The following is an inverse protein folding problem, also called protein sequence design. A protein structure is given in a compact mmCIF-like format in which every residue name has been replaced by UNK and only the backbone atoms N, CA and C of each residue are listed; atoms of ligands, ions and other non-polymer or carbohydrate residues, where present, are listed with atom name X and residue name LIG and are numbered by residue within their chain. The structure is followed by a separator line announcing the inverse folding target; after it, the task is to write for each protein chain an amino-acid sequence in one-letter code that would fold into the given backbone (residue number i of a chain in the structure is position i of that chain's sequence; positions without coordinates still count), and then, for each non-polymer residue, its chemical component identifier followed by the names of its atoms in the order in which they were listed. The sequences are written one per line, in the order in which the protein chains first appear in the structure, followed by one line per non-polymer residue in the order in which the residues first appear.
data_IF_449537973099
#
_entry.id   IF_449537973099
#
_cell.length_a   1.000
_cell.length_b   1.000
_cell.length_c   1.000
_cell.angle_alpha   90.00
_cell.angle_beta   90.00
_cell.angle_gamma   90.00
#
_symmetry.space_group_name_H-M   'P 1'
#
loop_
_entity.id
_entity.type
_entity.pdbx_description
1 polymer ?
#
# COMPACT_ATOMS: atom_id res chain seq x y z
N UNK A 1 -2.74 0.63 -16.36
CA UNK A 1 -1.57 0.84 -17.67
C UNK A 1 -0.40 1.51 -17.26
N UNK A 2 -0.13 1.71 -16.04
CA UNK A 2 1.35 2.49 -15.02
C UNK A 2 2.23 0.43 -15.39
N UNK A 3 1.26 0.05 -14.44
CA UNK A 3 1.78 -1.87 -14.44
C UNK A 3 2.64 -2.43 -15.85
N UNK A 4 2.29 -2.44 -16.74
CA UNK A 4 2.68 -3.09 -17.49
C UNK A 4 3.69 -2.05 -18.64
N UNK A 5 3.66 -0.63 -18.61
CA UNK A 5 4.65 0.08 -18.66
C UNK A 5 6.20 -0.30 -18.48
N UNK A 6 6.44 -0.09 -16.53
CA UNK A 6 6.97 -0.69 -16.10
C UNK A 6 7.97 -1.63 -16.28
N UNK A 7 6.70 -3.26 -16.27
CA UNK A 7 7.32 -4.43 -16.69
C UNK A 7 8.04 -4.23 -18.29
N UNK A 8 7.70 -3.58 -18.78
CA UNK A 8 8.05 -3.59 -20.07
C UNK A 8 8.79 -2.94 -20.47
N UNK A 9 9.35 -1.38 -19.66
CA UNK A 9 10.76 -0.71 -19.56
C UNK A 9 11.81 -1.57 -19.13
N UNK A 10 11.60 -2.76 -17.83
CA UNK A 10 12.51 -3.32 -17.14
C UNK A 10 12.67 -4.58 -18.30
N UNK A 11 11.89 -4.98 -19.03
CA UNK A 11 12.18 -6.20 -19.87
C UNK A 11 12.93 -6.01 -20.87
N UNK A 12 12.75 -4.68 -21.28
CA UNK A 12 13.38 -4.46 -22.56
C UNK A 12 14.84 -3.84 -22.18
N UNK A 13 15.35 -3.52 -20.70
CA UNK A 13 16.33 -3.31 -20.83
C UNK A 13 17.18 -4.31 -20.12
N UNK A 14 16.75 -5.37 -19.75
CA UNK A 14 17.02 -6.53 -19.11
C UNK A 14 17.63 -7.32 -20.76
N UNK A 15 16.75 -7.15 -22.05
CA UNK A 15 17.52 -7.88 -23.16
C UNK A 15 17.90 -6.58 -23.55
N UNK A 16 18.12 -5.95 -23.53
CA UNK A 16 19.46 -4.81 -24.01
C UNK A 16 21.09 -4.96 -23.11
N UNK A 17 20.93 -4.60 -22.11
CA UNK A 17 21.71 -5.47 -21.34
C UNK A 17 22.68 -6.98 -21.38
N UNK A 18 21.84 -7.91 -21.69
CA UNK A 18 22.06 -9.05 -21.96
C UNK A 18 22.24 -9.05 -23.34
N UNK A 19 21.95 -8.59 -24.29
CA UNK A 19 22.41 -8.86 -25.70
C UNK A 19 23.97 -7.67 -25.79
N UNK A 20 23.49 -6.77 -25.28
CA UNK A 20 24.98 -5.74 -25.30
C UNK A 20 25.75 -5.79 -24.02
N UNK A 21 26.46 -6.14 -24.07
CA UNK A 21 27.03 -6.20 -22.28
C UNK A 21 28.20 -5.22 -22.04
N UNK A 22 28.67 -4.71 -23.32
CA UNK A 22 29.48 -3.77 -23.72
C UNK A 22 29.24 -2.54 -23.23
N UNK A 23 27.51 -2.29 -22.69
CA UNK A 23 27.03 -1.00 -22.16
C UNK A 23 27.27 -1.01 -21.05
N UNK A 24 27.26 -1.83 -20.28
CA UNK A 24 27.71 -2.02 -19.06
C UNK A 24 29.22 -2.00 -18.55
N UNK A 25 29.73 -2.48 -18.96
CA UNK A 25 31.28 -2.73 -19.19
C UNK A 25 32.24 -1.48 -19.74
N UNK A 26 31.40 -0.74 -20.34
CA UNK A 26 32.49 0.80 -20.68
C UNK A 26 32.17 1.42 -19.48
N UNK A 27 31.17 1.34 -18.30
CA UNK A 27 31.27 2.61 -17.02
C UNK A 27 32.27 1.64 -16.24
N UNK A 28 32.31 0.40 -16.29
CA UNK A 28 33.59 -0.42 -15.15
C UNK A 28 34.23 0.65 -14.98
N UNK A 29 35.26 0.71 -13.62
CA UNK A 29 36.43 1.26 -12.84
C UNK A 29 37.76 0.80 -13.87
N UNK A 30 37.53 -0.66 -13.85
CA UNK A 30 38.82 -1.68 -14.21
C UNK A 30 37.98 -2.32 -15.39
N UNK A 31 39.44 -2.52 -16.45
CA UNK A 31 38.68 -2.64 -17.50
C UNK A 31 38.42 -4.81 -17.33
N UNK A 32 37.47 -4.40 -17.95
CA UNK A 32 36.99 -5.92 -17.59
C UNK A 32 36.90 -7.19 -19.33
N UNK A 33 38.57 -7.76 -19.52
CA UNK A 33 38.16 -8.53 -20.81
C UNK A 33 37.62 -10.07 -21.15
N UNK A 34 36.28 -9.87 -20.08
CA UNK A 34 35.16 -10.67 -20.64
C UNK A 34 34.39 -10.93 -21.68
N UNK A 35 34.68 -11.76 -22.53
CA UNK A 35 33.76 -12.22 -23.76
C UNK A 35 32.60 -13.39 -23.79
N UNK A 36 31.51 -13.01 -23.52
CA UNK A 36 30.75 -13.70 -22.80
C UNK A 36 30.24 -14.59 -24.17
N UNK A 37 29.99 -14.08 -25.22
CA UNK A 37 29.60 -14.65 -26.62
C UNK A 37 30.53 -15.54 -27.33
N UNK A 38 31.63 -16.37 -26.88
CA UNK A 38 32.15 -17.57 -27.93
C UNK A 38 31.64 -18.62 -28.20
N UNK A 39 31.92 -19.12 -29.36
CA UNK A 39 31.20 -20.54 -29.38
C UNK A 39 31.33 -21.27 -28.35
N UNK A 40 32.63 -21.34 -27.40
CA UNK A 40 32.94 -22.92 -26.87
C UNK A 40 32.01 -22.43 -26.17
N UNK A 41 31.94 -20.98 -24.80
CA UNK A 41 30.78 -20.94 -23.55
C UNK A 41 29.57 -21.28 -24.13
N UNK A 42 28.79 -20.51 -25.61
CA UNK A 42 27.95 -21.03 -25.85
C UNK A 42 27.25 -22.82 -25.77
N UNK A 43 28.64 -23.54 -26.86
CA UNK A 43 28.39 -24.75 -26.71
C UNK A 43 28.39 -25.86 -25.76
N UNK A 44 28.96 -25.01 -24.75
CA UNK A 44 29.21 -25.47 -23.05
C UNK A 44 27.96 -25.63 -22.29
N UNK A 45 27.15 -24.45 -22.49
CA UNK A 45 26.51 -24.02 -21.64
C UNK A 45 25.32 -24.75 -22.48
N UNK A 46 24.42 -24.19 -23.83
CA UNK A 46 23.76 -25.55 -24.53
C UNK A 46 23.91 -26.89 -24.19
N UNK A 47 25.09 -27.72 -24.15
CA UNK A 47 25.23 -29.20 -24.07
C UNK A 47 24.86 -29.16 -22.53
N UNK A 48 25.04 -28.41 -21.61
CA UNK A 48 24.60 -28.53 -19.72
C UNK A 48 23.31 -28.28 -19.82
N UNK A 49 22.45 -27.40 -20.74
CA UNK A 49 21.17 -27.06 -21.00
C UNK A 49 20.18 -28.55 -21.41
N UNK A 50 21.01 -29.05 -22.35
CA UNK A 50 20.06 -30.05 -23.05
C UNK A 50 20.21 -31.45 -22.03
N UNK A 51 21.68 -31.69 -21.45
CA UNK A 51 21.95 -32.71 -20.76
C UNK A 51 20.97 -32.35 -19.75
N UNK A 52 20.89 -31.39 -18.76
CA UNK A 52 20.07 -31.12 -17.55
C UNK A 52 18.50 -31.17 -18.06
N UNK A 53 18.00 -31.30 -19.09
CA UNK A 53 17.08 -31.01 -19.82
C UNK A 53 16.36 -32.49 -19.56
N UNK A 54 17.35 -33.62 -20.41
CA UNK A 54 17.24 -35.01 -20.78
C UNK A 54 17.13 -35.91 -19.67
N UNK A 55 17.87 -35.33 -18.04
CA UNK A 55 18.08 -35.73 -16.97
C UNK A 55 16.64 -35.59 -16.49
N UNK A 56 16.26 -34.72 -16.88
CA UNK A 56 14.71 -34.16 -16.05
C UNK A 56 13.75 -34.81 -17.05
N UNK A 57 13.66 -34.97 -18.07
CA UNK A 57 12.62 -35.56 -19.36
C UNK A 57 12.79 -37.29 -18.80
N UNK A 58 13.56 -37.63 -18.48
CA UNK A 58 13.70 -39.08 -17.59
C UNK A 58 13.48 -39.15 -16.94
N UNK A 59 13.37 -38.24 -15.16
CA UNK A 59 13.31 -38.92 -13.47
C UNK A 59 11.57 -37.71 -13.65
N UNK A 60 11.47 -37.52 -14.81
CA UNK A 60 9.92 -37.13 -14.68
C UNK A 60 8.67 -37.39 -14.48
N UNK A 61 9.03 -38.78 -13.52
CA UNK A 61 7.85 -39.94 -13.13
C UNK A 61 8.20 -39.21 -11.71
N UNK A 62 9.31 -39.77 -11.38
CA UNK A 62 10.49 -39.52 -9.54
C UNK A 62 9.95 -38.42 -8.99
N UNK A 63 10.58 -36.98 -10.32
CA UNK A 63 10.24 -35.78 -10.36
C UNK A 63 8.49 -34.89 -9.69
N UNK A 64 7.79 -36.17 -9.93
CA UNK A 64 6.42 -35.63 -10.03
C UNK A 64 5.94 -35.11 -8.41
N UNK A 65 5.45 -33.62 -8.58
CA UNK A 65 5.83 -33.25 -6.69
C UNK A 65 4.20 -34.64 -6.17
N UNK A 66 4.43 -34.59 -4.95
CA UNK A 66 3.33 -34.98 -4.35
C UNK A 66 2.61 -33.96 -3.15
N UNK A 67 1.11 -34.21 -3.25
CA UNK A 67 0.87 -32.85 -2.56
C UNK A 67 1.16 -32.83 -0.96
N UNK A 68 2.47 -32.79 -0.67
CA UNK A 68 3.19 -32.62 0.59
C UNK A 68 3.67 -31.38 1.08
N UNK A 69 3.27 -30.97 2.11
CA UNK A 69 4.00 -29.51 2.46
C UNK A 69 5.91 -29.63 2.93
N UNK A 70 6.12 -29.33 2.14
CA UNK A 70 7.63 -29.43 1.96
C UNK A 70 8.22 -28.47 3.17
N UNK A 71 8.78 -29.27 4.15
CA UNK A 71 8.78 -28.82 5.51
C UNK A 71 10.78 -27.75 5.15
N UNK A 72 10.39 -26.97 4.31
CA UNK A 72 12.17 -26.32 4.13
C UNK A 72 12.17 -25.07 5.67
N UNK A 73 12.96 -24.00 4.91
CA UNK A 73 13.05 -23.18 5.84
C UNK A 73 12.11 -22.04 6.49
N UNK A 74 11.32 -21.98 5.50
CA UNK A 74 10.05 -21.51 5.94
C UNK A 74 8.96 -21.99 7.00
N UNK A 75 9.55 -23.13 7.48
CA UNK A 75 9.14 -23.38 8.82
C UNK A 75 9.95 -22.22 9.97
N UNK A 76 10.83 -21.62 9.65
CA UNK A 76 11.65 -20.73 10.81
C UNK A 76 10.79 -19.57 10.19
N UNK A 77 9.77 -19.49 9.36
CA UNK A 77 9.17 -18.16 8.66
C UNK A 77 7.49 -18.34 9.57
N UNK A 78 7.00 -19.56 9.43
CA UNK A 78 5.71 -20.00 9.93
C UNK A 78 5.64 -20.26 11.01
N UNK A 79 6.81 -20.68 11.99
CA UNK A 79 6.57 -20.86 13.27
C UNK A 79 6.20 -19.52 13.93
N UNK A 80 7.26 -18.80 14.40
CA UNK A 80 7.18 -17.85 15.10
C UNK A 80 6.16 -16.49 14.66
N UNK A 81 5.61 -16.76 13.12
CA UNK A 81 4.58 -15.45 12.26
C UNK A 81 3.96 -14.65 13.11
N UNK A 82 2.84 -16.07 14.24
CA UNK A 82 1.77 -15.56 15.33
C UNK A 82 2.28 -14.62 16.27
N UNK A 83 3.55 -15.29 16.94
CA UNK A 83 4.33 -14.16 17.65
C UNK A 83 5.05 -12.95 16.95
N UNK A 84 5.67 -12.97 16.10
CA UNK A 84 6.16 -11.41 15.32
C UNK A 84 4.92 -10.77 15.13
N UNK A 85 3.84 -11.20 14.44
CA UNK A 85 2.64 -10.40 14.20
C UNK A 85 1.88 -9.99 15.26
N UNK A 86 2.12 -10.62 16.57
CA UNK A 86 1.25 -10.03 17.87
C UNK A 86 2.26 -8.94 18.30
N UNK A 87 3.44 -9.24 18.53
CA UNK A 87 4.38 -8.26 19.03
C UNK A 87 4.29 -6.89 18.22
N UNK A 88 5.22 -6.96 16.89
CA UNK A 88 5.37 -6.37 15.79
C UNK A 88 3.73 -5.08 15.88
N UNK A 89 2.83 -6.29 15.34
CA UNK A 89 1.57 -5.42 14.84
C UNK A 89 0.81 -5.01 15.39
N UNK A 90 0.60 -6.46 16.62
CA UNK A 90 -0.82 -5.62 17.90
C UNK A 90 -0.17 -5.22 18.70
N UNK A 91 1.33 -4.90 19.39
CA UNK A 91 1.59 -4.23 20.09
C UNK A 91 1.68 -2.75 19.98
N UNK A 92 1.86 -2.49 18.46
CA UNK A 92 2.09 -1.14 18.15
C UNK A 92 0.80 -0.70 17.90
N UNK A 93 0.02 -1.20 17.11
CA UNK A 93 -1.65 -0.94 17.03
C UNK A 93 -2.25 -0.73 18.55
N UNK A 94 -1.98 -1.50 19.28
CA UNK A 94 -2.27 -1.04 20.32
C UNK A 94 -1.96 0.29 21.60
N UNK A 95 -0.81 0.37 20.87
CA UNK A 95 0.09 1.86 21.57
C UNK A 95 -0.75 3.32 20.80
N UNK A 96 -0.95 2.92 19.40
CA UNK A 96 -1.51 4.00 18.74
C UNK A 96 -3.08 4.25 19.04
N UNK A 97 -3.71 3.10 19.50
CA UNK A 97 -5.12 3.13 20.70
C UNK A 97 -5.19 4.06 21.34
N UNK A 98 -4.05 3.53 21.72
CA UNK A 98 -4.26 4.10 23.38
C UNK A 98 -3.94 5.73 23.64
N UNK A 99 -2.63 5.80 22.38
CA UNK A 99 -2.27 7.49 22.26
C UNK A 99 -3.54 8.01 21.48
N UNK A 100 -4.65 7.64 20.65
CA UNK A 100 -5.60 8.12 20.06
C UNK A 100 -6.97 8.65 21.05
N UNK A 101 -7.07 7.22 22.36
CA UNK A 101 -7.58 7.61 23.36
C UNK A 101 -7.51 8.52 24.61
N UNK A 102 -6.24 8.85 24.46
CA UNK A 102 -5.49 10.19 25.62
C UNK A 102 -5.67 11.50 24.96
N UNK A 103 -5.64 11.29 23.67
CA UNK A 103 -5.75 12.77 22.53
C UNK A 103 -6.91 12.81 22.65
N UNK A 104 -7.90 12.27 22.54
CA UNK A 104 -9.49 12.33 22.82
C UNK A 104 -10.21 13.02 23.84
N UNK A 105 -9.37 12.24 25.05
CA UNK A 105 -9.40 12.47 26.14
C UNK A 105 -9.25 14.04 26.77
N UNK A 106 -7.98 14.24 26.22
CA UNK A 106 -7.86 15.44 26.82
C UNK A 106 -8.13 16.76 25.46
N UNK A 107 -8.48 16.10 24.54
CA UNK A 107 -9.15 17.10 23.61
C UNK A 107 -10.56 17.72 24.27
N UNK A 108 -11.15 16.36 25.05
CA UNK A 108 -12.84 16.46 25.50
C UNK A 108 -12.48 16.95 26.70
N UNK A 109 -11.60 16.87 27.90
CA UNK A 109 -11.33 17.42 28.66
C UNK A 109 -10.76 19.30 28.35
N UNK A 110 -10.37 19.74 27.41
CA UNK A 110 -10.28 20.78 27.12
C UNK A 110 -10.78 22.02 26.66
N UNK A 111 -11.95 21.04 25.70
CA UNK A 111 -13.19 21.45 24.87
C UNK A 111 -14.37 21.86 26.09
N UNK A 112 -14.57 20.79 27.16
CA UNK A 112 -15.31 20.93 28.18
C UNK A 112 -14.88 22.04 29.38
N UNK A 113 -13.81 22.52 29.05
CA UNK A 113 -13.34 23.15 30.09
C UNK A 113 -13.26 24.47 29.43
N UNK A 114 -13.02 24.85 27.94
CA UNK A 114 -13.16 25.82 26.96
C UNK A 114 -14.75 26.68 26.92
N UNK A 115 -15.59 25.31 26.70
CA UNK A 115 -17.00 25.60 27.04
C UNK A 115 -17.35 26.61 27.79
N UNK A 116 -17.13 26.01 29.27
CA UNK A 116 -17.23 26.11 30.26
C UNK A 116 -16.41 26.69 31.35
N UNK A 117 -15.47 27.52 31.22
CA UNK A 117 -14.60 27.79 32.71
C UNK A 117 -14.88 28.00 33.72
N UNK A 118 -16.70 28.45 33.83
CA UNK A 118 -16.54 28.66 35.26
C UNK A 118 -17.40 27.84 36.05
N UNK A 119 -16.93 26.28 35.86
CA UNK A 119 -18.12 24.95 36.43
C UNK A 119 -16.98 24.84 37.68
N UNK A 120 -15.97 25.12 38.28
CA UNK A 120 -15.23 25.59 39.12
C UNK A 120 -15.53 26.52 40.45
N UNK A 121 -16.97 27.66 39.78
CA UNK A 121 -17.27 28.82 40.56
C UNK A 121 -18.84 27.91 41.20
N UNK A 122 -19.23 28.52 42.03
CA UNK A 122 -20.38 28.12 42.81
C UNK A 122 -21.51 28.68 41.99
N UNK A 123 -22.34 27.71 41.47
CA UNK A 123 -23.32 28.45 40.76
C UNK A 123 -24.25 29.76 41.26
N UNK A 124 -23.98 31.21 40.83
CA UNK A 124 -24.67 32.16 41.26
C UNK A 124 -25.75 32.91 40.08
N UNK A 125 -26.52 32.01 39.49
CA UNK A 125 -27.99 32.19 38.73
C UNK A 125 -28.69 30.57 38.31
N UNK A 126 -29.66 31.11 38.52
CA UNK A 126 -31.02 29.78 38.21
C UNK A 126 -31.08 29.20 37.14
N UNK A 127 -31.32 27.75 37.36
CA UNK A 127 -31.73 27.11 35.54
C UNK A 127 -32.83 27.79 35.02
N UNK A 128 -32.23 27.88 33.66
CA UNK A 128 -33.42 28.38 32.70
C UNK A 128 -33.17 27.12 32.23
N UNK A 129 -34.44 26.23 31.33
CA UNK A 129 -34.13 25.00 30.51
C UNK A 129 -33.29 25.23 29.24
N UNK A 130 -32.26 25.01 29.11
CA UNK A 130 -31.24 25.64 27.60
C UNK A 130 -31.54 24.09 27.02
N UNK A 131 -32.76 24.05 25.84
CA UNK A 131 -32.93 23.25 24.57
C UNK A 131 -31.77 23.41 23.84
N UNK A 132 -31.05 22.78 23.04
CA UNK A 132 -30.18 23.21 21.98
C UNK A 132 -30.58 23.16 20.81
N UNK A 133 -31.99 22.17 20.65
CA UNK A 133 -32.50 21.93 19.26
C UNK A 133 -33.29 23.06 18.70
N UNK A 134 -33.56 24.05 19.97
CA UNK A 134 -34.44 25.44 19.55
C UNK A 134 -33.79 25.99 17.92
N UNK A 135 -32.78 26.24 17.78
CA UNK A 135 -31.94 26.71 16.42
C UNK A 135 -31.16 26.09 15.86
N UNK A 136 -31.80 24.62 15.59
CA UNK A 136 -31.49 23.59 14.43
C UNK A 136 -32.60 23.60 13.31
N UNK A 137 -31.83 24.56 11.96
CA UNK A 137 -32.81 24.12 11.07
C UNK A 137 -32.94 22.87 10.45
N UNK A 138 -33.67 22.01 10.05
CA UNK A 138 -33.95 20.69 9.69
C UNK A 138 -33.03 20.57 8.77
N UNK A 139 -32.32 19.82 8.58
CA UNK A 139 -30.96 19.46 8.10
C UNK A 139 -31.17 19.02 6.54
N UNK A 140 -32.46 18.43 6.22
CA UNK A 140 -33.26 18.53 5.22
C UNK A 140 -33.31 19.73 4.31
N UNK A 141 -33.82 20.54 4.74
CA UNK A 141 -33.87 22.24 4.19
C UNK A 141 -32.73 22.35 3.32
N UNK A 142 -31.88 22.41 4.40
CA UNK A 142 -30.57 23.07 4.20
C UNK A 142 -29.74 21.86 3.36
N UNK A 143 -30.22 20.95 2.84
CA UNK A 143 -29.87 19.93 2.07
C UNK A 143 -30.37 20.62 0.59
N UNK A 144 -31.41 20.74 0.62
CA UNK A 144 -32.56 20.46 -0.64
C UNK A 144 -32.24 22.01 -1.40
N UNK A 145 -32.01 23.53 -0.38
CA UNK A 145 -31.61 24.31 -0.98
C UNK A 145 -30.26 24.01 -1.78
N UNK A 146 -29.04 23.21 -1.16
CA UNK A 146 -27.77 23.16 -1.87
C UNK A 146 -27.78 22.68 -3.05
N UNK A 147 -28.63 21.41 -3.03
CA UNK A 147 -29.16 20.43 -4.30
C UNK A 147 -29.40 21.49 -5.05
N UNK A 148 -30.36 21.86 -5.11
CA UNK A 148 -31.39 22.98 -5.97
C UNK A 148 -30.35 24.13 -6.37
N UNK A 149 -29.45 24.61 -5.63
CA UNK A 149 -28.40 25.73 -5.91
C UNK A 149 -27.73 25.12 -7.12
N UNK A 150 -27.55 24.21 -6.92
CA UNK A 150 -26.22 23.08 -7.63
C UNK A 150 -26.54 22.72 -9.06
N UNK A 151 -27.97 22.35 -8.74
CA UNK A 151 -28.57 21.83 -10.45
C UNK A 151 -28.79 23.19 -11.16
N UNK A 152 -29.51 24.45 -10.63
CA UNK A 152 -29.13 25.80 -11.68
C UNK A 152 -28.77 25.92 -12.49
N UNK A 153 -27.08 26.19 -11.19
CA UNK A 153 -25.77 26.53 -11.53
C UNK A 153 -25.35 25.41 -13.13
N UNK A 154 -25.82 24.23 -12.81
CA UNK A 154 -25.20 23.30 -13.40
C UNK A 154 -25.78 23.38 -15.23
N UNK A 155 -27.02 23.59 -14.88
CA UNK A 155 -27.98 24.27 -16.11
C UNK A 155 -27.75 25.29 -17.05
N UNK A 156 -27.93 26.03 -15.74
CA UNK A 156 -27.03 27.66 -16.05
C UNK A 156 -25.56 27.85 -16.84
N UNK A 157 -24.52 26.61 -16.43
CA UNK A 157 -23.83 26.41 -17.12
C UNK A 157 -23.73 25.55 -18.56
N UNK A 158 -24.22 24.66 -18.99
CA UNK A 158 -24.57 23.85 -19.75
C UNK A 158 -25.62 25.12 -20.62
N UNK A 159 -26.13 26.18 -20.59
CA UNK A 159 -27.01 26.75 -21.26
C UNK A 159 -26.10 28.00 -21.65
N UNK A 160 -25.17 28.59 -20.93
CA UNK A 160 -23.96 29.17 -21.43
C UNK A 160 -22.79 28.97 -22.72
N UNK A 161 -22.97 27.44 -22.25
CA UNK A 161 -21.62 26.37 -23.27
C UNK A 161 -22.14 26.31 -24.43
N UNK A 162 -23.42 26.46 -24.69
CA UNK A 162 -24.53 25.82 -26.01
C UNK A 162 -24.58 27.42 -26.54
N UNK A 163 -24.36 28.73 -26.33
CA UNK A 163 -24.53 29.77 -27.00
C UNK A 163 -23.17 30.19 -26.91
#
# INVERSE_FOLDING_TARGET
MGMFLGMGLAAACCILLGVAPSLLYQHLPYPAHFKPYTPAHLVETAQLLLFTFFGFWMFRRYLAGEPTVTLDTDWFYRGPARVVCGVLVVSVDRAFDLFDRWALLIVRALAAFARNPLRLLPPFASDTDYSPDRCRPSTQRLLACVLLAFVLLSLWGLYRLAL
#
